data_IF_388369541579
#
_entry.id   IF_388369541579
#
_cell.length_a   1.000
_cell.length_b   1.000
_cell.length_c   1.000
_cell.angle_alpha   90.00
_cell.angle_beta   90.00
_cell.angle_gamma   90.00
#
_symmetry.space_group_name_H-M   'P 1'
#
loop_
_entity.id
_entity.type
_entity.pdbx_description
1 polymer ?
#
# COMPACT_ATOMS: atom_id res chain seq x y z
N UNK A 1 -7.89 6.16 -1.71
CA UNK A 1 -6.63 5.75 -1.44
C UNK A 1 -6.86 4.56 -1.44
N UNK A 2 -5.71 3.92 -1.27
CA UNK A 2 -5.65 1.81 -1.90
C UNK A 2 -4.61 1.47 -0.69
N UNK A 3 -5.27 0.59 0.01
CA UNK A 3 -4.35 0.22 0.89
C UNK A 3 -3.75 -1.02 0.59
N UNK A 4 -1.88 -0.88 0.69
CA UNK A 4 -1.09 -1.50 -0.02
C UNK A 4 -0.35 -1.99 0.87
N UNK A 5 -0.23 -3.55 0.82
CA UNK A 5 0.93 -4.37 2.06
C UNK A 5 1.70 -5.13 1.48
N UNK A 6 2.75 -4.35 1.97
CA UNK A 6 4.18 -5.26 1.68
C UNK A 6 4.09 -6.59 2.42
N UNK A 7 4.20 -7.78 1.53
CA UNK A 7 4.33 -8.95 1.17
C UNK A 7 5.53 -9.67 1.99
N UNK A 8 6.75 -9.08 1.43
CA UNK A 8 7.77 -9.51 1.60
C UNK A 8 8.77 -9.30 2.86
N UNK A 9 9.72 -9.93 2.96
CA UNK A 9 10.54 -9.98 4.30
C UNK A 9 11.63 -8.73 4.32
N UNK A 10 11.76 -8.07 3.25
CA UNK A 10 12.76 -7.17 3.04
C UNK A 10 12.00 -5.19 2.90
N UNK A 11 12.49 -4.67 2.96
CA UNK A 11 12.13 -2.96 2.56
C UNK A 11 12.15 -3.19 0.89
N UNK A 12 10.45 -2.87 0.52
CA UNK A 12 10.75 -2.17 -1.31
C UNK A 12 10.31 -1.14 -1.36
N UNK A 13 11.16 -0.73 -2.88
CA UNK A 13 10.51 0.52 -3.22
C UNK A 13 9.82 -0.14 -4.53
N UNK A 14 8.96 0.62 -4.73
CA UNK A 14 8.29 0.95 -6.26
C UNK A 14 7.36 1.86 -7.23
N UNK A 15 7.13 1.53 -7.91
CA UNK A 15 6.98 2.75 -8.59
C UNK A 15 4.83 2.22 -8.60
N UNK A 16 4.29 3.45 -7.85
CA UNK A 16 3.20 3.32 -7.66
C UNK A 16 1.95 3.78 -8.77
N UNK A 17 2.79 4.50 -9.31
CA UNK A 17 1.96 5.35 -10.72
C UNK A 17 3.16 6.22 -11.59
N UNK A 18 2.03 7.42 -12.44
CA UNK A 18 2.97 8.68 -13.03
C UNK A 18 1.90 9.66 -12.90
N UNK A 19 3.04 11.47 -12.63
CA UNK A 19 2.00 12.23 -11.66
C UNK A 19 3.31 13.29 -12.48
N UNK A 20 2.82 14.20 -13.42
CA UNK A 20 2.93 14.81 -14.30
C UNK A 20 4.15 14.28 -15.59
N UNK A 21 4.03 13.04 -15.72
CA UNK A 21 4.84 12.74 -16.61
C UNK A 21 5.94 11.40 -16.15
N UNK A 22 6.21 11.65 -14.91
CA UNK A 22 6.91 11.75 -13.75
C UNK A 22 6.47 10.22 -13.40
N UNK A 23 7.09 9.45 -12.98
CA UNK A 23 7.29 8.26 -12.15
C UNK A 23 7.02 8.57 -10.78
N UNK A 24 6.21 8.15 -9.86
CA UNK A 24 5.94 8.53 -8.38
C UNK A 24 6.40 6.93 -8.39
N UNK A 25 7.42 7.07 -7.06
CA UNK A 25 8.13 5.89 -6.22
C UNK A 25 7.88 6.08 -4.69
N UNK A 26 7.09 4.58 -4.10
CA UNK A 26 6.87 4.53 -2.73
C UNK A 26 7.71 3.70 -2.09
N UNK A 27 8.07 3.80 -0.98
CA UNK A 27 8.86 2.77 0.01
C UNK A 27 7.93 2.14 1.49
N UNK A 28 7.66 0.94 0.69
CA UNK A 28 7.46 -0.36 2.16
C UNK A 28 8.11 -0.68 3.20
N UNK A 29 8.36 -0.90 4.42
CA UNK A 29 8.87 -1.67 4.85
C UNK A 29 8.28 -3.31 4.78
N UNK A 30 9.07 -4.24 5.38
CA UNK A 30 8.89 -5.43 5.24
C UNK A 30 7.42 -5.81 6.37
N UNK A 31 6.26 -6.26 5.74
CA UNK A 31 5.29 -6.47 6.28
C UNK A 31 4.07 -5.10 6.34
N UNK A 32 4.45 -3.92 6.19
CA UNK A 32 3.69 -2.81 6.11
C UNK A 32 2.68 -2.80 5.46
N UNK A 33 1.83 -2.39 6.26
CA UNK A 33 0.72 -1.26 5.18
C UNK A 33 0.24 -0.20 5.59
N UNK A 34 0.20 0.71 4.18
CA UNK A 34 0.08 1.94 4.17
C UNK A 34 -1.12 2.16 3.06
N UNK A 35 -1.86 2.94 3.25
CA UNK A 35 -2.74 4.20 2.46
C UNK A 35 -2.34 4.63 0.89
N UNK A 36 -1.59 4.41 -0.10
CA UNK A 36 -0.97 5.24 -1.00
C UNK A 36 -1.75 5.23 -2.50
N UNK A 37 -1.90 6.53 -2.78
CA UNK A 37 -2.51 6.96 -3.94
C UNK A 37 -2.10 6.00 -5.20
N UNK A 38 -2.38 4.70 -5.39
CA UNK A 38 -1.80 3.73 -6.33
C UNK A 38 -2.30 3.75 -7.99
N UNK A 39 -2.11 4.07 -9.04
CA UNK A 39 -2.61 3.66 -10.75
C UNK A 39 -2.41 1.93 -10.53
N UNK A 40 -3.67 1.14 -10.38
CA UNK A 40 -4.20 -0.05 -10.88
C UNK A 40 -3.68 -0.20 -12.14
N UNK A 41 -3.67 0.60 -13.48
CA UNK A 41 -3.71 0.03 -14.70
C UNK A 41 -2.59 -0.41 -14.79
N UNK A 42 -1.05 0.77 -14.05
CA UNK A 42 0.43 0.33 -13.87
C UNK A 42 0.38 -1.04 -14.54
N UNK A 43 1.51 -1.37 -15.50
CA UNK A 43 2.03 -2.63 -15.43
C UNK A 43 3.15 -3.02 -14.39
N UNK A 44 3.71 -1.87 -13.57
CA UNK A 44 4.70 -2.43 -12.77
C UNK A 44 3.89 -2.89 -11.81
N UNK A 45 2.21 -2.22 -11.15
CA UNK A 45 1.76 -2.41 -9.86
C UNK A 45 1.10 -4.22 -10.24
N UNK A 46 0.63 -4.17 -11.38
CA UNK A 46 0.11 -5.29 -12.28
C UNK A 46 1.00 -6.45 -11.51
N UNK A 47 2.40 -6.20 -12.25
CA UNK A 47 3.84 -7.52 -12.05
C UNK A 47 3.98 -7.61 -10.57
N UNK A 48 3.57 -6.49 -9.78
CA UNK A 48 4.21 -6.89 -8.01
C UNK A 48 2.96 -8.07 -7.60
N UNK A 49 1.58 -7.23 -8.10
CA UNK A 49 0.69 -8.12 -7.57
C UNK A 49 0.92 -9.38 -7.84
N UNK A 50 1.09 -9.49 -9.57
CA UNK A 50 0.90 -10.76 -9.98
C UNK A 50 2.05 -11.84 -9.24
N UNK A 51 3.30 -10.85 -9.04
CA UNK A 51 4.60 -12.02 -8.09
C UNK A 51 4.08 -11.97 -6.33
N UNK A 52 2.77 -11.70 -6.10
CA UNK A 52 2.67 -11.80 -4.28
C UNK A 52 3.42 -11.02 -3.52
N UNK A 53 4.09 -9.62 -4.16
CA UNK A 53 4.92 -9.02 -3.63
C UNK A 53 3.89 -8.34 -2.69
N UNK A 54 2.97 -7.48 -3.41
CA UNK A 54 2.12 -6.58 -2.56
C UNK A 54 0.82 -7.25 -2.83
N UNK A 55 -0.04 -6.47 -1.28
CA UNK A 55 -1.43 -7.06 -1.63
C UNK A 55 -2.10 -5.86 -1.54
N UNK A 56 -3.24 -5.87 -2.41
CA UNK A 56 -4.08 -4.63 -2.14
C UNK A 56 -5.28 -4.66 -1.48
N UNK A 57 -5.54 -4.16 -0.70
CA UNK A 57 -6.92 -4.34 0.49
C UNK A 57 -7.73 -2.75 -0.24
N UNK A 58 -9.46 -3.11 0.01
CA UNK A 58 -10.10 -2.16 0.51
C UNK A 58 -9.54 -1.14 1.34
N UNK A 59 -9.63 0.50 1.46
CA UNK A 59 -8.68 0.96 1.68
C UNK A 59 -9.27 0.73 3.20
N UNK A 60 -8.89 0.77 3.88
CA UNK A 60 -9.44 0.72 5.73
C UNK A 60 -10.19 1.89 6.15
N UNK A 61 -11.46 1.69 5.48
CA UNK A 61 -12.64 2.92 6.09
C UNK A 61 -11.82 3.15 7.69
N UNK A 62 -11.35 3.99 7.74
CA UNK A 62 -10.38 4.06 8.98
C UNK A 62 -11.70 3.52 10.21
N UNK A 63 -11.47 2.39 10.45
CA UNK A 63 -11.62 1.77 11.63
C UNK A 63 -11.07 2.24 12.52
N UNK A 64 -11.71 3.02 13.83
CA UNK A 64 -11.47 3.91 13.98
C UNK A 64 -10.16 3.75 15.26
N UNK A 65 -9.28 4.53 15.43
CA UNK A 65 -8.20 4.31 16.26
C UNK A 65 -8.53 3.82 17.69
N UNK A 66 -7.71 2.97 17.98
CA UNK A 66 -7.74 1.93 18.85
C UNK A 66 -7.75 2.23 20.17
N UNK A 67 -8.59 2.28 20.92
CA UNK A 67 -8.08 1.67 22.78
C UNK A 67 -8.72 2.40 23.58
N UNK A 68 -10.00 1.85 24.44
CA UNK A 68 -10.28 1.61 25.57
C UNK A 68 -10.34 3.39 26.44
N UNK A 69 -11.68 3.74 26.42
CA UNK A 69 -12.39 4.42 27.75
C UNK A 69 -13.08 3.45 28.55
N UNK A 70 -12.68 3.04 29.10
CA UNK A 70 -13.38 2.05 30.14
C UNK A 70 -14.53 2.62 30.71
N UNK A 71 -15.27 1.43 30.73
CA UNK A 71 -16.40 1.90 31.72
C UNK A 71 -16.02 2.02 33.13
N UNK A 72 -16.54 2.76 34.02
CA UNK A 72 -16.94 2.89 34.96
C UNK A 72 -17.56 4.55 35.21
#
# INVERSE_FOLDING_TARGET
MTQVTNLTRAGMEFVVGTKDGAPVTEHLKAGETRDIPIDLGSATVKGRIAAEAIRIGAPASRRAARTDAGGM
#
